data_IF_118320773669
#
_entry.id   IF_118320773669
#
_cell.length_a   1.000
_cell.length_b   1.000
_cell.length_c   1.000
_cell.angle_alpha   90.00
_cell.angle_beta   90.00
_cell.angle_gamma   90.00
#
_symmetry.space_group_name_H-M   'P 1'
#
loop_
_entity.id
_entity.type
_entity.pdbx_description
1 polymer ?
#
# COMPACT_ATOMS: atom_id res chain seq x y z
N UNK A 1 -11.69 -18.24 -10.81
CA UNK A 1 -12.37 -17.49 -9.51
C UNK A 1 -11.36 -16.85 -8.33
N UNK A 2 -11.83 -15.60 -7.65
CA UNK A 2 -10.47 -15.01 -7.24
C UNK A 2 -11.42 -14.34 -5.66
N UNK A 3 -10.87 -14.98 -4.16
CA UNK A 3 -11.00 -14.08 -3.21
C UNK A 3 -10.51 -12.73 -3.32
N UNK A 4 -11.38 -11.79 -2.52
CA UNK A 4 -10.75 -10.43 -2.99
C UNK A 4 -10.36 -9.94 -1.39
N UNK A 5 -10.88 -10.61 -0.46
CA UNK A 5 -10.17 -10.19 0.85
C UNK A 5 -8.54 -10.16 1.27
N UNK A 6 -7.90 -10.79 0.59
CA UNK A 6 -6.72 -11.05 0.32
C UNK A 6 -5.39 -9.70 0.28
N UNK A 7 -4.51 -9.74 0.96
CA UNK A 7 -3.78 -8.82 0.47
C UNK A 7 -3.43 -8.98 -1.00
N UNK A 8 -3.26 -7.66 -1.19
CA UNK A 8 -2.22 -7.55 -2.76
C UNK A 8 -3.31 -7.94 -4.07
N UNK A 9 -4.73 -8.17 -3.53
CA UNK A 9 -5.56 -8.54 -4.92
C UNK A 9 -5.82 -6.97 -5.28
N UNK A 10 -5.86 -6.67 -5.98
CA UNK A 10 -5.99 -5.22 -7.19
C UNK A 10 -7.18 -5.90 -7.79
N UNK A 11 -8.33 -5.85 -7.59
CA UNK A 11 -9.59 -5.63 -8.73
C UNK A 11 -10.55 -4.77 -8.46
N UNK A 12 -11.27 -4.15 -9.35
CA UNK A 12 -12.20 -3.11 -9.09
C UNK A 12 -13.72 -3.96 -8.43
N UNK A 13 -13.51 -3.54 -7.03
CA UNK A 13 -14.24 -4.22 -5.75
C UNK A 13 -15.50 -3.86 -6.33
N UNK A 14 -16.32 -2.68 -6.99
CA UNK A 14 -17.89 -2.68 -7.35
C UNK A 14 -18.49 -3.85 -7.72
N UNK A 15 -17.23 -5.25 -8.84
CA UNK A 15 -17.95 -6.10 -9.30
C UNK A 15 -17.36 -7.35 -8.23
N UNK A 16 -17.34 -7.09 -7.08
CA UNK A 16 -16.74 -8.40 -6.41
C UNK A 16 -18.00 -8.46 -5.45
N UNK A 17 -18.46 -9.71 -5.38
CA UNK A 17 -19.84 -10.41 -4.45
C UNK A 17 -19.34 -11.14 -3.72
N UNK A 18 -19.83 -11.24 -2.00
CA UNK A 18 -19.99 -12.26 -0.41
C UNK A 18 -18.32 -12.44 -0.77
N UNK A 19 -16.90 -11.44 -1.23
CA UNK A 19 -15.99 -11.75 -1.32
C UNK A 19 -15.10 -12.32 -2.33
N UNK A 20 -16.11 -12.33 -3.50
CA UNK A 20 -15.05 -12.86 -4.25
C UNK A 20 -15.40 -11.99 -5.81
N UNK A 21 -14.32 -12.66 -6.35
CA UNK A 21 -15.00 -12.12 -8.01
C UNK A 21 -14.84 -13.27 -8.98
N UNK A 22 -15.43 -12.95 -10.02
CA UNK A 22 -15.06 -14.14 -11.01
C UNK A 22 -14.92 -13.22 -12.84
N UNK A 23 -13.65 -13.65 -12.68
CA UNK A 23 -12.49 -12.84 -13.85
C UNK A 23 -13.00 -13.98 -15.14
N UNK A 24 -12.85 -13.12 -16.06
CA UNK A 24 -13.08 -13.69 -17.69
C UNK A 24 -11.47 -13.17 -18.28
N UNK A 25 -10.85 -14.69 -18.06
CA UNK A 25 -9.29 -14.52 -18.46
C UNK A 25 -9.33 -15.19 -20.37
N UNK A 26 -10.49 -15.76 -20.73
CA UNK A 26 -10.10 -15.66 -22.00
C UNK A 26 -9.39 -14.30 -23.05
N UNK A 27 -8.88 -15.10 -24.47
CA UNK A 27 -8.08 -14.03 -24.92
C UNK A 27 -8.49 -12.71 -25.63
N UNK A 28 -9.96 -12.91 -25.98
CA UNK A 28 -10.75 -12.02 -26.56
C UNK A 28 -11.08 -10.88 -25.34
N UNK A 29 -11.31 -10.98 -23.58
CA UNK A 29 -11.26 -10.63 -22.63
C UNK A 29 -10.00 -9.78 -22.41
N UNK A 30 -9.26 -10.28 -22.69
CA UNK A 30 -8.41 -9.53 -21.78
C UNK A 30 -6.77 -9.37 -22.88
N UNK A 31 -6.28 -8.36 -22.50
CA UNK A 31 -4.81 -8.09 -22.79
C UNK A 31 -3.50 -7.94 -21.88
N UNK A 32 -2.76 -8.25 -22.80
CA UNK A 32 -1.61 -8.52 -21.63
C UNK A 32 -1.59 -9.36 -20.50
N UNK A 33 -1.78 -10.22 -20.63
CA UNK A 33 -2.74 -11.65 -19.67
C UNK A 33 -0.70 -12.26 -19.33
N UNK A 34 -0.36 -12.04 -18.34
CA UNK A 34 0.59 -12.80 -17.30
C UNK A 34 0.04 -13.77 -16.03
N UNK A 35 0.50 -15.16 -16.42
CA UNK A 35 0.51 -15.99 -16.06
C UNK A 35 1.92 -16.15 -15.37
N UNK A 36 2.36 -15.69 -14.07
CA UNK A 36 3.35 -15.77 -13.15
C UNK A 36 2.87 -16.88 -11.91
N UNK A 37 4.12 -16.75 -11.49
CA UNK A 37 4.11 -17.98 -10.02
C UNK A 37 4.08 -17.61 -8.63
N UNK A 38 3.92 -16.14 -9.03
CA UNK A 38 3.12 -15.28 -7.82
C UNK A 38 2.24 -14.68 -7.95
N UNK A 39 1.67 -14.01 -9.07
CA UNK A 39 0.54 -13.59 -9.45
C UNK A 39 0.20 -13.56 -11.52
N UNK A 40 -1.41 -13.34 -11.08
CA UNK A 40 -1.83 -13.15 -12.73
C UNK A 40 -2.18 -11.97 -12.47
N UNK A 41 -1.76 -11.02 -13.58
CA UNK A 41 -1.33 -10.00 -14.27
C UNK A 41 -2.16 -9.68 -15.66
N UNK A 42 -3.31 -8.43 -15.78
CA UNK A 42 -4.11 -8.13 -17.38
C UNK A 42 -4.95 -7.24 -17.26
N UNK A 43 -4.69 -6.85 -18.53
CA UNK A 43 -5.64 -5.35 -18.89
C UNK A 43 -7.14 -6.02 -18.85
N UNK A 44 -8.32 -5.84 -18.37
CA UNK A 44 -9.70 -5.82 -18.93
C UNK A 44 -10.55 -4.60 -18.81
N UNK A 45 -11.36 -4.98 -19.40
CA UNK A 45 -12.49 -3.63 -19.23
C UNK A 45 -13.95 -4.00 -18.64
N UNK A 46 -14.28 -3.32 -17.80
CA UNK A 46 -15.45 -3.42 -16.36
C UNK A 46 -16.39 -2.37 -17.17
N UNK A 47 -17.42 -2.57 -17.64
CA UNK A 47 -18.55 -1.72 -17.43
C UNK A 47 -17.83 -0.56 -19.09
N UNK A 48 -17.04 -0.96 -19.70
CA UNK A 48 -16.60 -0.70 -20.73
C UNK A 48 -15.28 0.44 -20.45
N UNK A 49 -14.58 0.39 -19.11
CA UNK A 49 -13.82 1.47 -18.70
C UNK A 49 -12.32 0.14 -18.68
N UNK A 50 -11.10 0.21 -19.16
CA UNK A 50 -10.11 -0.35 -18.94
C UNK A 50 -9.96 -0.07 -17.81
N UNK A 51 -9.20 -1.30 -16.90
CA UNK A 51 -8.75 -1.39 -15.81
C UNK A 51 -7.12 -2.69 -15.75
N UNK A 52 -6.53 -2.05 -15.18
CA UNK A 52 -5.55 -3.38 -14.59
C UNK A 52 -6.11 -4.26 -13.66
N UNK A 53 -5.54 -5.39 -13.50
CA UNK A 53 -5.92 -6.38 -12.52
C UNK A 53 -4.68 -7.32 -12.26
N UNK A 54 -4.47 -7.11 -11.01
CA UNK A 54 -3.66 -8.38 -10.33
C UNK A 54 -3.46 -8.84 -8.64
N UNK A 55 -3.59 -10.01 -9.34
CA UNK A 55 -4.03 -11.23 -8.74
C UNK A 55 -3.37 -12.43 -7.85
N UNK A 56 -2.60 -12.09 -6.75
CA UNK A 56 -1.36 -13.16 -6.13
C UNK A 56 -2.11 -14.10 -6.20
N UNK A 57 -1.16 -15.70 -6.24
CA UNK A 57 -1.97 -17.14 -6.52
C UNK A 57 -2.73 -17.41 -5.70
N UNK A 58 -1.76 -17.05 -4.17
CA UNK A 58 -2.51 -16.81 -3.19
C UNK A 58 -4.45 -17.14 -2.82
N UNK A 59 -4.91 -15.67 -3.54
CA UNK A 59 -6.17 -15.59 -3.91
C UNK A 59 -7.03 -16.59 -4.94
N UNK A 60 -6.51 -17.20 -5.63
CA UNK A 60 -6.95 -17.56 -7.14
C UNK A 60 -7.63 -19.10 -6.25
N UNK A 61 -8.88 -18.99 -6.27
CA UNK A 61 -9.37 -20.18 -5.50
C UNK A 61 -9.94 -21.07 -6.72
N UNK A 62 -10.13 -21.05 -7.77
CA UNK A 62 -10.52 -22.05 -8.93
C UNK A 62 -10.32 -21.51 -10.34
N UNK A 63 -10.30 -22.39 -11.28
CA UNK A 63 -10.67 -22.08 -12.88
C UNK A 63 -11.53 -23.13 -13.42
N UNK A 64 -12.33 -22.57 -13.83
CA UNK A 64 -13.26 -23.44 -14.60
C UNK A 64 -13.54 -22.14 -16.44
N UNK A 65 -14.00 -23.13 -17.06
CA UNK A 65 -14.77 -23.29 -18.36
C UNK A 65 -16.50 -22.84 -18.57
N UNK A 66 -16.40 -21.51 -18.68
CA UNK A 66 -17.63 -21.16 -18.40
C UNK A 66 -19.04 -21.81 -18.90
N UNK A 67 -18.47 -22.75 -20.17
CA UNK A 67 -19.75 -23.31 -21.30
C UNK A 67 -20.26 -24.29 -20.46
N UNK A 68 -19.61 -25.03 -19.23
CA UNK A 68 -19.83 -26.42 -19.27
C UNK A 68 -19.64 -26.60 -17.58
N UNK A 69 -19.01 -25.68 -17.21
CA UNK A 69 -18.13 -25.65 -15.63
C UNK A 69 -17.08 -26.77 -15.52
N UNK A 70 -16.31 -27.08 -16.60
CA UNK A 70 -15.41 -28.21 -16.40
C UNK A 70 -14.63 -27.43 -15.63
N UNK A 71 -13.39 -27.58 -14.85
CA UNK A 71 -12.14 -27.17 -14.34
C UNK A 71 -11.76 -27.36 -12.74
N UNK A 72 -11.00 -26.94 -12.35
CA UNK A 72 -10.71 -27.25 -10.56
C UNK A 72 -10.46 -26.37 -10.02
N UNK A 73 -11.45 -27.00 -8.53
CA UNK A 73 -10.91 -26.09 -7.18
C UNK A 73 -9.38 -25.85 -6.85
N UNK A 74 -8.54 -24.79 -6.56
CA UNK A 74 -6.95 -25.47 -6.33
C UNK A 74 -7.53 -26.16 -4.42
N UNK A 75 -6.41 -26.69 -4.09
CA UNK A 75 -6.83 -26.78 -2.42
C UNK A 75 -5.63 -25.85 -1.69
N UNK A 76 -5.72 -25.37 -0.51
CA UNK A 76 -4.51 -24.78 0.35
C UNK A 76 -3.53 -25.43 -0.11
N UNK A 77 -2.47 -24.51 0.41
CA UNK A 77 -0.95 -24.78 -0.02
C UNK A 77 -0.69 -23.67 1.13
N UNK A 78 0.31 -24.52 2.22
CA UNK A 78 0.83 -24.24 3.22
C UNK A 78 1.86 -22.97 2.91
N UNK A 79 2.38 -22.74 1.82
CA UNK A 79 3.20 -21.68 1.69
C UNK A 79 2.62 -20.52 1.34
N UNK A 80 0.94 -20.40 0.88
CA UNK A 80 0.46 -19.39 0.72
C UNK A 80 -0.42 -19.02 2.25
N UNK A 81 -0.27 -19.89 2.76
CA UNK A 81 -0.93 -19.52 4.43
C UNK A 81 0.17 -18.55 5.45
N UNK A 82 1.11 -18.76 4.67
CA UNK A 82 2.89 -17.78 6.02
C UNK A 82 2.43 -16.69 5.74
N UNK A 83 2.25 -16.21 4.22
CA UNK A 83 2.61 -14.92 3.73
C UNK A 83 1.19 -14.01 3.77
N UNK A 84 0.26 -14.30 3.73
CA UNK A 84 -1.23 -13.52 4.67
C UNK A 84 -0.95 -13.03 5.94
N UNK A 85 -0.36 -13.66 7.15
CA UNK A 85 -0.03 -13.79 7.97
C UNK A 85 1.22 -12.34 8.29
N UNK A 86 2.08 -12.22 7.51
CA UNK A 86 3.26 -11.16 7.47
C UNK A 86 2.59 -9.85 7.04
N UNK A 87 2.25 -9.70 5.63
CA UNK A 87 1.86 -8.24 5.90
C UNK A 87 0.80 -7.53 6.60
N UNK A 88 0.29 -8.15 7.90
CA UNK A 88 -0.99 -7.39 8.62
C UNK A 88 -0.09 -6.87 9.89
N UNK A 89 1.19 -6.54 9.73
CA UNK A 89 2.06 -6.22 10.98
C UNK A 89 2.75 -4.69 11.15
N UNK A 90 2.42 -4.28 9.69
CA UNK A 90 3.71 -3.37 9.34
C UNK A 90 3.01 -2.15 9.04
N UNK A 91 1.24 -1.97 9.51
CA UNK A 91 0.93 -0.67 9.29
C UNK A 91 0.24 -0.50 10.63
N UNK A 92 0.44 -0.59 12.01
CA UNK A 92 0.18 -0.42 13.13
C UNK A 92 1.38 0.65 14.05
N UNK A 93 2.13 1.31 13.57
CA UNK A 93 3.29 1.95 13.95
C UNK A 93 3.45 3.53 13.99
N UNK A 94 2.15 4.08 13.58
CA UNK A 94 2.81 5.68 13.70
C UNK A 94 1.27 6.61 14.65
N UNK A 95 1.62 5.71 15.71
CA UNK A 95 1.15 7.30 17.08
C UNK A 95 1.48 6.28 17.97
N UNK A 96 2.11 6.84 19.38
CA UNK A 96 2.17 7.93 20.02
C UNK A 96 3.10 7.92 21.20
N UNK A 97 4.17 8.45 21.69
CA UNK A 97 4.18 8.75 22.39
C UNK A 97 5.53 9.94 23.05
N UNK A 98 4.93 11.28 22.85
CA UNK A 98 5.62 12.09 23.64
C UNK A 98 5.68 12.20 24.63
N UNK A 99 7.13 11.86 25.18
CA UNK A 99 7.07 11.92 26.54
C UNK A 99 7.78 13.38 27.00
N UNK A 100 7.03 14.06 26.94
CA UNK A 100 7.07 15.89 27.80
C UNK A 100 7.76 15.44 28.91
N UNK A 101 9.04 16.11 29.10
CA UNK A 101 9.70 15.80 30.67
C UNK A 101 9.61 17.44 31.07
N UNK A 102 8.60 16.99 32.01
CA UNK A 102 8.42 18.55 33.18
C UNK A 102 9.95 18.57 33.71
N UNK A 103 10.38 19.87 34.15
CA UNK A 103 11.51 20.37 34.52
C UNK A 103 11.30 21.53 35.87
N UNK A 104 10.82 20.86 37.10
CA UNK A 104 10.81 21.89 38.17
C UNK A 104 11.71 22.55 38.33
N UNK A 105 10.79 23.79 38.16
CA UNK A 105 11.90 24.99 38.69
C UNK A 105 11.46 26.03 40.11
N UNK A 106 12.71 25.27 40.81
CA UNK A 106 12.40 26.06 41.89
C UNK A 106 13.14 27.56 41.88
N UNK A 107 12.96 28.65 42.47
CA UNK A 107 12.60 29.74 43.07
C UNK A 107 12.56 31.42 42.13
N UNK A 108 12.03 32.07 42.82
CA UNK A 108 11.09 33.49 42.64
C UNK A 108 12.64 34.48 42.69
N UNK A 109 12.34 35.76 42.09
CA UNK A 109 12.79 37.43 42.15
C UNK A 109 14.02 38.08 42.13
N UNK A 110 14.43 39.34 40.96
CA UNK A 110 13.56 40.48 41.62
C UNK A 110 14.53 41.45 40.55
N UNK A 111 14.30 41.94 40.22
CA UNK A 111 14.67 43.61 39.37
C UNK A 111 15.62 43.45 38.41
N UNK A 112 15.04 44.44 37.25
CA UNK A 112 15.24 45.85 36.69
C UNK A 112 15.06 46.48 36.01
N UNK A 113 14.49 47.75 35.54
CA UNK A 113 14.15 48.37 34.06
C UNK A 113 15.28 49.53 33.67
N UNK A 114 15.06 48.93 32.48
CA UNK A 114 15.72 49.94 31.52
C UNK A 114 15.41 49.85 30.17
N UNK A 115 14.95 50.54 29.11
CA UNK A 115 15.09 50.68 27.12
C UNK A 115 16.28 51.84 27.52
N UNK A 116 16.43 51.94 26.00
CA UNK A 116 16.42 51.32 24.58
C UNK A 116 17.46 51.40 23.92
N UNK A 117 17.90 50.95 22.61
CA UNK A 117 18.57 51.42 21.62
C UNK A 117 19.97 50.74 21.20
N UNK A 118 20.32 49.78 21.25
CA UNK A 118 21.81 49.49 20.45
C UNK A 118 21.33 48.19 19.99
N UNK A 119 21.33 48.68 18.29
CA UNK A 119 21.86 47.13 17.30
C UNK A 119 23.06 47.15 16.51
N UNK A 120 23.73 46.26 16.22
CA UNK A 120 23.82 45.93 15.02
C UNK A 120 23.53 44.60 14.43
N UNK A 121 22.98 44.45 12.88
CA UNK A 121 22.28 43.44 11.94
C UNK A 121 23.42 42.30 11.72
N UNK A 122 22.81 41.30 11.14
CA UNK A 122 22.80 40.30 10.03
C UNK A 122 23.84 38.49 10.26
N UNK A 123 23.45 38.09 8.78
CA UNK A 123 22.52 37.63 7.79
C UNK A 123 21.94 36.59 7.82
N UNK A 124 20.97 36.77 7.03
CA UNK A 124 20.31 34.89 6.10
C UNK A 124 21.32 34.66 4.80
N UNK A 125 21.01 33.06 4.62
CA UNK A 125 21.23 32.34 3.56
C UNK A 125 22.21 31.19 3.97
N UNK A 126 21.41 29.86 3.19
CA UNK A 126 21.18 29.34 2.27
C UNK A 126 22.06 28.15 1.37
N UNK A 127 21.21 27.37 1.00
CA UNK A 127 22.65 26.81 0.15
C UNK A 127 21.67 24.94 0.24
N UNK A 128 21.60 24.24 -0.58
CA UNK A 128 20.73 22.85 -0.80
C UNK A 128 22.23 22.48 -1.77
N UNK A 129 22.99 21.17 -1.50
CA UNK A 129 23.79 20.92 -2.13
C UNK A 129 23.16 19.51 -3.38
N UNK A 130 23.80 19.88 -4.67
CA UNK A 130 23.76 19.25 -6.16
C UNK A 130 24.56 17.87 -6.30
N UNK A 131 23.89 17.11 -7.13
CA UNK A 131 24.32 15.81 -7.40
C UNK A 131 25.65 15.99 -8.33
N UNK A 132 26.42 15.09 -8.73
CA UNK A 132 27.78 15.26 -9.39
C UNK A 132 27.93 13.70 -10.16
N UNK A 133 27.98 13.95 -11.46
CA UNK A 133 27.54 12.81 -12.47
C UNK A 133 29.01 11.91 -12.85
N UNK A 134 29.63 10.74 -12.45
CA UNK A 134 30.98 10.28 -12.91
C UNK A 134 30.86 9.77 -14.14
N UNK A 135 32.03 9.47 -14.64
CA UNK A 135 32.36 8.97 -16.21
C UNK A 135 32.53 7.26 -16.06
#
# INVERSE_FOLDING_TARGET
MVDVTLPGVQVPMEYARDGQIVLNIAPRAVGNLELANDEVRFNARFGGIPRQVSVPLAAVLAIYARENGAGTMFEPEAAYDEDASIMNDEEASADNETVMSVIDGDKPDHDDETHPDDEPPQPPRGGRPALRVVK
#
